data_IF_881905944396
#
_entry.id   IF_881905944396
#
_cell.length_a   1.000
_cell.length_b   1.000
_cell.length_c   1.000
_cell.angle_alpha   90.00
_cell.angle_beta   90.00
_cell.angle_gamma   90.00
#
_symmetry.space_group_name_H-M   'P 1'
#
loop_
_entity.id
_entity.type
_entity.pdbx_description
1 polymer ?
#
# COMPACT_ATOMS: atom_id res chain seq x y z
N UNK A 1 -1.71 -27.25 10.90
CA UNK A 1 -0.64 -25.97 11.56
C UNK A 1 -0.59 -24.65 10.87
N UNK A 2 -1.45 -23.46 11.45
CA UNK A 2 -1.78 -22.32 10.60
C UNK A 2 -0.60 -21.73 10.31
N UNK A 3 -0.14 -21.80 9.19
CA UNK A 3 1.06 -20.80 8.32
C UNK A 3 0.38 -19.48 8.51
N UNK A 4 1.39 -18.45 9.68
CA UNK A 4 0.93 -16.95 9.99
C UNK A 4 1.13 -16.86 8.18
N UNK A 5 0.20 -15.73 8.05
CA UNK A 5 0.13 -14.98 6.47
C UNK A 5 1.52 -14.16 6.70
N UNK A 6 2.25 -13.74 5.13
CA UNK A 6 2.89 -13.29 4.76
C UNK A 6 2.70 -12.00 5.79
N UNK A 7 3.88 -11.23 5.96
CA UNK A 7 4.19 -9.95 6.77
C UNK A 7 4.70 -8.94 5.66
N UNK A 8 4.36 -7.67 5.44
CA UNK A 8 5.57 -6.80 4.85
C UNK A 8 6.07 -6.18 5.71
N UNK A 9 7.63 -5.71 5.71
CA UNK A 9 8.09 -4.76 7.03
C UNK A 9 8.62 -3.71 5.97
N UNK A 10 8.34 -2.33 6.06
CA UNK A 10 8.48 -0.97 5.70
C UNK A 10 9.42 -0.38 6.83
N UNK A 11 10.59 0.08 6.13
CA UNK A 11 11.43 1.20 6.72
C UNK A 11 10.91 2.79 5.45
N UNK A 12 11.85 3.14 5.91
CA UNK A 12 11.72 4.93 5.03
C UNK A 12 12.29 4.66 3.72
N UNK A 13 13.50 3.91 3.57
CA UNK A 13 13.94 4.02 1.87
C UNK A 13 13.67 2.39 1.15
N UNK A 14 13.63 1.72 2.33
CA UNK A 14 13.87 -0.05 1.75
C UNK A 14 12.52 -0.70 2.51
N UNK A 15 12.08 -1.82 1.43
CA UNK A 15 10.50 -2.63 1.88
C UNK A 15 11.57 -4.06 1.97
N UNK A 16 11.20 -4.56 2.78
CA UNK A 16 11.79 -6.16 3.05
C UNK A 16 9.83 -7.18 2.85
N UNK A 17 10.54 -8.29 1.69
CA UNK A 17 9.19 -8.61 1.24
C UNK A 17 9.61 -9.77 1.47
N UNK A 18 8.65 -10.74 1.38
CA UNK A 18 8.58 -11.95 1.99
C UNK A 18 8.42 -12.96 0.23
N UNK A 19 9.85 -13.44 0.48
CA UNK A 19 10.93 -13.87 -1.28
C UNK A 19 9.67 -14.77 -2.01
N UNK A 20 8.74 -15.56 -1.46
CA UNK A 20 7.75 -16.65 -2.30
C UNK A 20 6.58 -15.44 -3.04
N UNK A 21 6.41 -14.21 -2.24
CA UNK A 21 5.78 -13.62 -3.33
C UNK A 21 6.22 -13.08 -4.52
N UNK A 22 7.26 -12.75 -4.36
CA UNK A 22 8.10 -11.87 -5.39
C UNK A 22 8.01 -12.77 -6.87
N UNK A 23 8.21 -12.08 -8.11
CA UNK A 23 8.27 -12.66 -9.31
C UNK A 23 9.90 -12.63 -9.69
N UNK A 24 10.53 -13.54 -10.15
CA UNK A 24 11.77 -13.76 -10.93
C UNK A 24 11.85 -12.60 -11.85
N UNK A 25 12.86 -12.08 -12.48
CA UNK A 25 13.08 -10.67 -13.28
C UNK A 25 14.06 -11.75 -14.13
N UNK A 26 14.88 -12.92 -14.30
CA UNK A 26 15.66 -13.83 -15.14
C UNK A 26 16.13 -15.10 -14.38
N UNK A 27 16.57 -15.76 -14.63
CA UNK A 27 16.80 -17.45 -13.94
C UNK A 27 17.81 -17.59 -13.24
N UNK A 28 18.90 -16.26 -12.96
CA UNK A 28 19.52 -16.02 -12.07
C UNK A 28 18.80 -15.70 -10.67
N UNK A 29 17.85 -14.89 -10.79
CA UNK A 29 17.00 -14.15 -9.18
C UNK A 29 15.40 -15.42 -9.09
N UNK A 30 15.60 -16.42 -10.06
CA UNK A 30 14.49 -17.02 -10.19
C UNK A 30 15.06 -18.71 -8.93
N UNK A 31 16.20 -18.60 -9.17
CA UNK A 31 16.90 -19.66 -8.25
C UNK A 31 16.71 -18.90 -6.42
N UNK A 32 17.80 -17.87 -6.60
CA UNK A 32 17.70 -16.63 -5.26
C UNK A 32 16.43 -16.84 -4.97
N UNK A 33 15.57 -16.15 -5.44
CA UNK A 33 13.99 -16.18 -4.52
C UNK A 33 13.69 -17.31 -4.35
N UNK A 34 13.58 -18.68 -5.02
CA UNK A 34 12.81 -20.06 -4.67
C UNK A 34 13.40 -20.21 -3.45
N UNK A 35 15.10 -19.88 -3.20
CA UNK A 35 15.70 -20.02 -1.80
C UNK A 35 15.63 -19.05 -0.52
N UNK A 36 14.92 -18.11 -0.62
CA UNK A 36 15.31 -16.78 0.14
C UNK A 36 14.02 -16.82 0.96
N UNK A 37 13.92 -15.94 2.41
CA UNK A 37 13.08 -15.60 3.12
C UNK A 37 12.64 -14.65 2.37
N UNK A 38 13.71 -13.50 3.10
CA UNK A 38 12.85 -12.18 2.42
C UNK A 38 13.79 -11.55 1.09
N UNK A 39 13.61 -10.28 0.20
CA UNK A 39 14.25 -9.22 -0.35
C UNK A 39 14.10 -8.09 -0.31
N UNK A 40 14.87 -7.68 0.09
CA UNK A 40 14.72 -5.90 0.41
C UNK A 40 14.75 -5.63 -0.78
N UNK A 41 13.91 -4.42 -1.34
CA UNK A 41 13.37 -4.06 -2.03
C UNK A 41 13.37 -2.45 -1.97
N UNK A 42 14.30 -1.56 -2.68
CA UNK A 42 13.78 -0.31 -2.97
C UNK A 42 12.79 -0.10 -3.24
N UNK A 43 12.29 1.23 -2.21
CA UNK A 43 10.74 1.71 -2.63
C UNK A 43 10.72 2.32 -3.88
N UNK A 44 11.56 4.08 -4.03
CA UNK A 44 11.55 4.56 -5.39
C UNK A 44 11.21 3.88 -6.79
N UNK A 45 12.30 2.67 -7.07
CA UNK A 45 12.31 2.23 -7.92
C UNK A 45 12.24 0.77 -8.19
N UNK A 46 12.20 -0.04 -6.63
CA UNK A 46 11.42 -1.38 -6.79
C UNK A 46 12.71 -2.16 -7.13
N UNK A 47 13.63 -1.77 -6.97
CA UNK A 47 14.37 -2.73 -7.32
C UNK A 47 15.26 -3.87 -5.71
N UNK A 48 15.49 -4.53 -6.71
CA UNK A 48 15.83 -5.81 -5.43
C UNK A 48 17.68 -5.88 -4.98
N UNK A 49 17.37 -5.48 -3.53
CA UNK A 49 18.91 -5.14 -3.55
C UNK A 49 19.43 -5.93 -2.66
N UNK A 50 18.84 -6.87 -2.04
CA UNK A 50 19.48 -8.09 -1.24
C UNK A 50 18.40 -9.48 -1.22
N UNK A 51 18.71 -10.53 -1.09
CA UNK A 51 17.95 -11.32 -0.71
C UNK A 51 18.71 -12.34 0.42
N UNK A 52 18.04 -12.48 1.61
CA UNK A 52 17.98 -12.61 3.01
C UNK A 52 17.48 -14.28 3.39
N UNK A 53 18.27 -15.28 3.51
CA UNK A 53 18.29 -16.65 4.00
C UNK A 53 18.27 -16.96 5.75
N UNK A 54 18.32 -18.08 5.68
CA UNK A 54 18.09 -18.27 7.13
C UNK A 54 19.49 -18.20 7.81
N UNK A 55 20.67 -18.35 7.36
CA UNK A 55 21.74 -18.16 7.04
C UNK A 55 22.50 -16.68 6.80
N UNK A 56 21.98 -16.25 6.28
CA UNK A 56 23.39 -15.09 5.69
C UNK A 56 21.79 -13.92 4.48
N UNK A 57 23.50 -12.90 4.30
CA UNK A 57 22.50 -11.75 3.46
C UNK A 57 23.50 -12.06 2.09
N UNK A 58 22.80 -12.21 1.10
CA UNK A 58 23.15 -12.42 -0.15
C UNK A 58 22.75 -10.83 -1.04
N UNK A 59 24.32 -10.62 -1.13
CA UNK A 59 24.04 -8.69 -2.04
C UNK A 59 23.50 -9.15 -3.39
N UNK A 60 22.68 -8.13 -4.18
CA UNK A 60 22.26 -8.10 -5.53
C UNK A 60 22.69 -6.66 -5.74
N UNK A 61 23.38 -5.91 -5.30
CA UNK A 61 24.30 -4.38 -5.83
C UNK A 61 25.66 -4.71 -5.42
N UNK A 62 26.40 -3.96 -5.62
CA UNK A 62 27.84 -4.01 -5.56
C UNK A 62 28.20 -2.92 -3.73
N UNK A 63 27.70 -2.46 -3.10
CA UNK A 63 27.63 -1.89 -2.28
C UNK A 63 26.68 -1.79 -1.47
N UNK A 64 25.72 -2.75 -0.72
CA UNK A 64 24.73 -2.96 -0.05
C UNK A 64 25.04 -2.15 1.40
N UNK A 65 26.17 -2.05 2.12
CA UNK A 65 26.39 -0.86 3.31
C UNK A 65 26.07 0.13 3.44
N UNK A 66 26.53 0.80 1.96
CA UNK A 66 26.70 2.60 1.37
C UNK A 66 24.74 2.96 0.59
N UNK A 67 24.00 1.37 0.66
CA UNK A 67 22.91 1.38 -0.16
C UNK A 67 22.02 2.78 1.18
N UNK A 68 21.17 3.81 0.94
CA UNK A 68 20.58 4.37 1.77
C UNK A 68 19.27 3.49 2.75
N UNK A 69 19.00 3.67 3.79
CA UNK A 69 18.23 2.31 4.67
C UNK A 69 18.82 1.12 4.90
N UNK A 70 19.72 0.34 3.94
CA UNK A 70 19.81 -0.98 4.39
C UNK A 70 20.12 -1.62 5.17
N UNK A 71 21.36 -0.49 6.20
CA UNK A 71 21.40 -0.98 7.36
C UNK A 71 19.98 -0.77 8.43
N UNK A 72 19.06 -0.15 8.53
CA UNK A 72 17.72 -0.23 9.12
C UNK A 72 16.91 -1.14 8.59
N UNK A 73 16.64 -1.48 7.53
CA UNK A 73 15.88 -2.35 7.08
C UNK A 73 16.54 -3.90 7.31
N UNK A 74 17.80 -3.97 7.46
CA UNK A 74 18.43 -5.39 7.67
C UNK A 74 18.08 -5.09 9.23
N UNK A 75 18.32 -4.30 10.22
CA UNK A 75 18.05 -4.23 11.41
C UNK A 75 16.69 -3.95 12.41
N UNK A 76 15.23 -4.04 11.13
CA UNK A 76 14.12 -3.81 11.31
C UNK A 76 14.02 -5.42 11.11
N UNK A 77 14.43 -5.93 10.05
CA UNK A 77 13.93 -7.73 10.08
C UNK A 77 14.62 -8.74 10.93
N UNK A 78 15.60 -7.86 11.90
CA UNK A 78 15.88 -8.65 13.14
C UNK A 78 14.69 -8.34 14.04
N UNK A 79 14.23 -7.67 14.09
CA UNK A 79 12.23 -7.38 15.19
C UNK A 79 11.54 -8.17 14.59
N UNK A 80 11.41 -8.75 12.99
CA UNK A 80 10.73 -9.85 13.58
C UNK A 80 10.29 -11.08 13.90
N UNK A 81 10.94 -11.36 15.14
CA UNK A 81 11.52 -12.58 15.66
C UNK A 81 10.05 -13.58 15.91
N UNK A 82 9.34 -14.63 15.53
CA UNK A 82 8.39 -15.12 15.91
C UNK A 82 8.08 -15.17 17.41
N UNK A 83 9.45 -15.74 18.17
CA UNK A 83 9.07 -15.54 19.43
C UNK A 83 8.54 -14.39 20.36
N UNK A 84 9.13 -13.28 19.62
CA UNK A 84 8.79 -11.92 20.39
C UNK A 84 7.13 -11.36 20.69
N UNK A 85 6.55 -11.72 19.12
CA UNK A 85 5.28 -11.72 18.54
C UNK A 85 5.42 -10.21 17.86
N UNK A 86 4.48 -9.63 16.72
CA UNK A 86 4.40 -8.93 15.78
C UNK A 86 4.13 -7.09 17.08
N UNK A 87 3.65 -7.40 18.03
CA UNK A 87 2.58 -6.50 18.61
C UNK A 87 3.58 -4.88 18.45
N UNK A 88 4.76 -4.86 19.42
CA UNK A 88 5.02 -3.38 19.29
C UNK A 88 5.38 -2.57 17.56
N UNK A 89 5.59 -4.06 16.83
CA UNK A 89 5.30 -3.43 15.49
C UNK A 89 4.09 -2.67 14.34
N UNK A 90 3.08 -3.68 15.05
CA UNK A 90 1.97 -3.34 14.44
C UNK A 90 1.24 -1.79 14.36
N UNK A 91 1.78 -1.27 15.27
CA UNK A 91 0.93 -0.09 16.01
C UNK A 91 2.51 1.33 15.43
N UNK A 92 3.64 0.95 14.62
CA UNK A 92 4.75 1.75 14.45
C UNK A 92 4.34 2.53 13.30
N UNK A 93 4.72 3.32 13.34
CA UNK A 93 4.38 4.01 11.93
C UNK A 93 5.71 4.94 11.80
N UNK A 94 6.04 5.07 10.34
CA UNK A 94 7.40 5.85 9.97
C UNK A 94 7.05 7.17 10.06
N UNK A 95 8.48 7.89 10.16
CA UNK A 95 8.61 9.47 10.19
C UNK A 95 8.04 10.07 8.86
N UNK A 96 7.19 11.39 9.37
CA UNK A 96 6.73 11.88 8.07
C UNK A 96 8.09 12.99 7.58
N UNK A 97 8.89 13.24 8.21
CA UNK A 97 10.09 14.05 8.04
C UNK A 97 10.29 14.39 6.77
N UNK A 98 10.59 13.81 5.74
CA UNK A 98 11.03 13.34 4.82
C UNK A 98 9.89 13.37 3.52
N UNK A 99 8.59 13.94 3.96
CA UNK A 99 7.83 14.57 2.59
C UNK A 99 7.47 15.79 3.22
N UNK A 100 7.94 16.80 3.87
CA UNK A 100 7.47 18.00 3.29
C UNK A 100 8.58 18.64 2.26
N UNK A 101 10.27 17.96 2.20
CA UNK A 101 10.87 18.45 0.95
C UNK A 101 10.22 17.79 -0.51
N UNK A 102 9.54 16.15 -0.27
CA UNK A 102 9.04 16.30 -1.45
C UNK A 102 7.91 17.15 -2.01
N UNK A 103 6.98 17.32 -0.70
CA UNK A 103 5.81 18.10 -1.22
C UNK A 103 6.54 19.75 -1.87
N UNK A 104 7.04 20.53 -1.25
CA UNK A 104 8.02 21.52 -1.66
C UNK A 104 8.98 21.35 -3.36
N UNK A 105 9.34 20.19 -3.46
CA UNK A 105 9.61 19.99 -4.66
C UNK A 105 8.70 19.65 -5.76
N UNK A 106 6.76 19.40 -5.21
CA UNK A 106 6.33 19.71 -6.37
C UNK A 106 5.89 20.44 -6.02
N UNK A 107 5.99 21.72 -5.74
CA UNK A 107 5.30 23.12 -5.72
C UNK A 107 3.83 23.36 -4.38
N UNK A 108 4.44 22.06 -4.08
CA UNK A 108 3.22 22.43 -2.42
C UNK A 108 3.99 22.51 -1.49
N UNK A 109 2.74 23.38 -0.44
CA UNK A 109 3.46 23.13 1.40
C UNK A 109 2.06 22.77 1.54
N UNK A 110 2.52 21.61 2.57
CA UNK A 110 1.83 20.74 3.12
C UNK A 110 1.02 21.02 3.92
N UNK A 111 0.80 22.34 4.53
CA UNK A 111 0.40 22.71 5.80
C UNK A 111 -1.11 23.70 4.82
N UNK A 112 -0.57 24.43 3.89
CA UNK A 112 -1.49 25.07 2.72
C UNK A 112 -2.50 23.51 1.73
N UNK A 113 -1.92 22.84 1.84
CA UNK A 113 -2.48 21.52 1.20
C UNK A 113 -3.66 21.30 2.02
N UNK A 114 -3.33 20.48 3.13
CA UNK A 114 -3.80 20.36 4.65
C UNK A 114 -5.65 21.00 4.78
N UNK A 115 -4.85 22.91 5.00
CA UNK A 115 -5.93 23.35 5.43
C UNK A 115 -7.10 23.38 4.16
N UNK A 116 -6.59 24.06 2.47
CA UNK A 116 -7.51 23.57 1.69
C UNK A 116 -8.13 22.11 1.85
N UNK A 117 -7.52 21.24 1.67
CA UNK A 117 -7.99 20.17 1.20
C UNK A 117 -9.12 19.37 2.48
N UNK A 118 -8.81 19.57 3.76
CA UNK A 118 -8.90 18.92 5.02
C UNK A 118 -8.28 17.77 4.87
N UNK A 119 -7.43 16.63 4.14
CA UNK A 119 -6.52 16.09 3.94
C UNK A 119 -6.08 16.02 5.52
N UNK A 120 -5.78 14.90 5.96
CA UNK A 120 -4.67 14.52 6.66
C UNK A 120 -3.23 13.96 6.06
N UNK A 121 -2.07 14.47 6.79
CA UNK A 121 -0.93 13.45 6.73
C UNK A 121 -1.09 12.30 7.52
N UNK A 122 -0.90 10.98 6.20
CA UNK A 122 -0.49 9.72 6.52
C UNK A 122 0.63 9.32 6.53
N UNK A 123 0.62 8.84 7.86
CA UNK A 123 2.12 8.43 7.80
C UNK A 123 1.97 6.88 7.66
N UNK A 124 3.33 5.98 6.99
CA UNK A 124 3.17 4.48 6.82
C UNK A 124 3.51 4.03 7.60
N UNK A 125 2.60 2.48 8.00
CA UNK A 125 2.86 1.73 8.48
C UNK A 125 4.50 0.94 8.60
N UNK A 126 5.16 0.55 9.75
CA UNK A 126 6.21 -0.28 9.78
C UNK A 126 6.07 -1.70 9.15
N UNK A 127 4.56 -2.58 9.75
CA UNK A 127 4.03 -3.36 9.23
C UNK A 127 2.88 -3.81 8.75
N UNK A 128 2.62 -4.55 7.80
CA UNK A 128 1.73 -4.62 6.71
C UNK A 128 1.50 -6.31 6.84
N UNK A 129 0.41 -6.19 6.60
CA UNK A 129 -0.38 -7.85 6.26
C UNK A 129 -0.63 -8.04 5.19
N UNK A 130 -0.50 -9.57 4.62
CA UNK A 130 -0.82 -9.90 3.61
C UNK A 130 -2.38 -10.55 3.33
N UNK A 131 -2.78 -9.56 2.55
CA UNK A 131 -4.67 -9.11 2.54
C UNK A 131 -5.54 -10.48 1.49
N UNK A 132 -4.20 -10.82 0.26
CA UNK A 132 -4.39 -11.64 -0.88
C UNK A 132 -4.03 -11.14 -2.06
N UNK A 133 -4.65 -11.07 -2.66
CA UNK A 133 -3.73 -10.46 -4.58
C UNK A 133 -4.97 -10.03 -5.03
N UNK A 134 -4.54 -8.99 -5.02
CA UNK A 134 -5.33 -7.51 -6.86
C UNK A 134 -5.63 -8.43 -7.43
N UNK A 135 -6.59 -7.55 -8.62
CA UNK A 135 -7.21 -8.26 -9.31
C UNK A 135 -5.91 -8.11 -11.52
N UNK A 136 -4.55 -7.76 -10.49
CA UNK A 136 -3.66 -8.19 -11.44
C UNK A 136 -2.64 -9.05 -11.27
N UNK A 137 -3.07 -9.60 -9.78
CA UNK A 137 -2.07 -11.05 -9.43
C UNK A 137 -0.80 -10.19 -8.26
N UNK A 138 -1.21 -9.02 -8.03
CA UNK A 138 0.36 -8.38 -7.37
C UNK A 138 -0.33 -8.32 -5.46
N UNK A 139 0.65 -8.97 -4.72
CA UNK A 139 0.46 -8.72 -3.32
C UNK A 139 -0.35 -7.47 -2.97
N UNK A 140 -1.16 -7.89 -2.22
CA UNK A 140 -2.10 -7.00 -1.80
C UNK A 140 -1.44 -6.58 0.08
N UNK A 141 -1.65 -5.08 0.43
CA UNK A 141 -1.04 -5.26 1.56
C UNK A 141 -1.59 -4.03 2.55
N UNK A 142 -2.29 -4.90 3.83
CA UNK A 142 -3.34 -3.51 4.72
C UNK A 142 -2.51 -3.65 6.08
N UNK A 143 -3.22 -3.18 7.05
CA UNK A 143 -2.72 -3.11 8.60
C UNK A 143 -3.72 -4.56 8.60
N UNK A 144 -3.04 -5.00 10.20
CA UNK A 144 -3.56 -6.26 10.71
C UNK A 144 -5.09 -6.22 10.18
N UNK A 145 -6.24 -4.78 11.10
CA UNK A 145 -7.20 -4.53 11.20
C UNK A 145 -8.33 -4.69 9.48
N UNK A 146 -7.92 -4.09 8.90
CA UNK A 146 -8.05 -3.48 7.65
C UNK A 146 -7.96 -5.05 6.89
N UNK A 147 -6.48 -5.52 7.04
CA UNK A 147 -6.97 -6.99 6.33
C UNK A 147 -7.96 -7.76 6.87
N UNK A 148 -7.85 -8.18 7.81
CA UNK A 148 -9.01 -9.22 8.58
C UNK A 148 -10.57 -8.46 8.28
N UNK A 149 -10.48 -7.43 8.60
CA UNK A 149 -12.23 -6.88 8.04
C UNK A 149 -12.09 -7.18 6.57
N UNK A 150 -11.12 -6.73 5.44
CA UNK A 150 -11.26 -6.85 4.03
C UNK A 150 -12.01 -8.77 3.72
N UNK A 151 -10.95 -9.70 4.73
CA UNK A 151 -11.47 -10.98 4.62
C UNK A 151 -13.17 -11.36 4.77
N UNK A 152 -13.22 -10.56 5.76
CA UNK A 152 -14.80 -10.90 6.59
C UNK A 152 -15.80 -10.44 5.23
N UNK A 153 -15.44 -8.91 4.72
CA UNK A 153 -16.53 -8.62 3.89
C UNK A 153 -16.40 -9.27 2.51
N UNK A 154 -15.13 -9.26 2.22
CA UNK A 154 -15.06 -10.44 0.79
C UNK A 154 -16.52 -11.77 0.95
N UNK A 155 -15.87 -12.76 2.16
CA UNK A 155 -16.58 -13.86 2.48
C UNK A 155 -18.11 -13.57 2.49
N UNK A 156 -18.81 -12.43 3.05
CA UNK A 156 -19.72 -12.21 3.57
C UNK A 156 -20.43 -11.98 1.99
N UNK A 157 -20.04 -11.08 1.32
CA UNK A 157 -20.21 -10.77 0.07
C UNK A 157 -20.39 -11.94 -0.99
N UNK A 158 -19.41 -12.60 -0.93
CA UNK A 158 -19.20 -14.09 -1.62
C UNK A 158 -20.32 -15.33 -1.35
N UNK A 159 -20.84 -15.13 -0.38
CA UNK A 159 -21.98 -15.89 0.22
C UNK A 159 -23.44 -15.12 -0.08
N UNK A 160 -23.56 -14.87 -0.58
CA UNK A 160 -24.50 -13.09 -1.16
C UNK A 160 -24.40 -13.24 -2.64
N UNK A 161 -23.56 -13.72 -3.08
CA UNK A 161 -23.71 -13.96 -4.78
C UNK A 161 -23.01 -12.76 -5.03
N UNK A 162 -22.58 -11.58 -4.62
CA UNK A 162 -21.83 -10.53 -5.05
C UNK A 162 -19.78 -11.23 -4.88
N UNK A 163 -19.35 -10.63 -5.99
CA UNK A 163 -18.12 -10.68 -6.37
C UNK A 163 -17.22 -9.40 -6.07
N UNK A 164 -16.64 -9.83 -5.24
CA UNK A 164 -15.30 -8.21 -4.73
C UNK A 164 -14.23 -8.58 -4.83
N UNK A 165 -13.31 -7.69 -5.78
CA UNK A 165 -11.70 -7.41 -6.20
C UNK A 165 -11.40 -6.65 -5.93
N UNK A 166 -9.66 -6.59 -5.30
CA UNK A 166 -9.40 -5.63 -4.79
C UNK A 166 -8.60 -4.93 -6.06
N UNK A 167 -8.42 -3.98 -5.98
CA UNK A 167 -8.02 -3.06 -7.00
C UNK A 167 -6.31 -2.52 -7.00
N UNK A 168 -6.37 -1.78 -5.60
CA UNK A 168 -4.92 -1.42 -5.28
C UNK A 168 -5.68 -1.36 -3.04
N UNK A 169 -4.27 -1.89 -2.24
CA UNK A 169 -4.05 -1.22 -1.09
C UNK A 169 -3.04 -0.65 -0.60
N UNK A 170 -2.64 -0.63 0.22
CA UNK A 170 -1.29 0.21 0.62
C UNK A 170 -0.18 0.54 -0.30
N UNK A 171 -0.10 2.18 -0.04
CA UNK A 171 0.75 2.62 -1.34
C UNK A 171 1.69 3.66 -0.62
N UNK A 172 3.30 3.15 -0.55
CA UNK A 172 3.89 3.68 -0.17
C UNK A 172 4.12 5.61 -0.56
N UNK A 173 4.68 6.55 0.49
CA UNK A 173 5.23 7.94 -0.54
C UNK A 173 5.82 8.29 -1.55
N UNK A 174 6.80 7.70 -1.65
CA UNK A 174 7.30 6.97 -2.63
C UNK A 174 6.97 6.42 -4.01
N UNK A 175 5.93 5.55 -3.79
CA UNK A 175 5.60 5.04 -5.22
C UNK A 175 4.38 5.94 -5.65
N UNK A 176 3.87 6.86 -4.43
CA UNK A 176 2.79 8.09 -4.65
C UNK A 176 3.18 9.47 -5.74
N UNK A 177 4.64 9.34 -5.33
CA UNK A 177 5.67 10.40 -5.66
C UNK A 177 5.89 9.92 -6.80
N UNK A 178 6.61 8.93 -7.91
CA UNK A 178 6.49 8.25 -8.42
C UNK A 178 5.28 8.64 -9.67
N UNK A 179 4.46 8.64 -9.33
CA UNK A 179 2.61 8.94 -9.97
C UNK A 179 2.83 10.38 -10.74
N UNK A 180 3.37 11.16 -9.90
CA UNK A 180 3.40 12.59 -9.69
C UNK A 180 3.98 12.45 -11.15
N UNK A 181 5.31 12.33 -10.93
CA UNK A 181 6.88 12.31 -11.61
C UNK A 181 6.67 11.87 -13.05
N UNK A 182 5.59 10.70 -13.00
CA UNK A 182 5.19 10.08 -14.62
C UNK A 182 4.20 10.74 -14.90
N UNK A 183 3.31 11.41 -14.20
CA UNK A 183 2.50 12.23 -14.74
C UNK A 183 3.04 13.27 -15.46
N UNK A 184 3.92 14.16 -14.88
CA UNK A 184 4.67 15.50 -14.99
C UNK A 184 5.48 15.35 -16.38
N UNK A 185 6.41 13.89 -16.37
CA UNK A 185 6.69 13.44 -17.47
C UNK A 185 5.97 13.67 -18.70
N UNK A 186 4.49 13.34 -18.67
CA UNK A 186 3.47 13.12 -19.97
C UNK A 186 2.88 14.56 -19.94
N UNK A 187 2.86 15.76 -19.33
CA UNK A 187 2.77 17.15 -19.29
C UNK A 187 1.68 17.43 -18.36
N UNK A 188 1.34 16.50 -17.50
CA UNK A 188 0.36 16.82 -16.74
C UNK A 188 0.92 17.76 -15.95
N UNK A 189 0.03 19.42 -15.25
CA UNK A 189 0.20 19.91 -14.22
C UNK A 189 -0.40 19.17 -13.04
N UNK A 190 0.84 19.82 -11.95
CA UNK A 190 0.10 19.32 -10.49
C UNK A 190 -0.72 19.69 -10.22
N UNK A 191 -1.65 20.74 -10.79
CA UNK A 191 -3.27 20.92 -10.08
C UNK A 191 -3.76 20.07 -10.83
N UNK A 192 -3.77 19.53 -11.89
CA UNK A 192 -4.56 18.79 -12.81
C UNK A 192 -4.40 17.67 -12.26
N UNK A 193 -3.22 17.03 -11.64
CA UNK A 193 -2.98 15.52 -10.99
C UNK A 193 -3.62 15.24 -9.78
N UNK A 194 -3.67 17.00 -8.86
CA UNK A 194 -4.10 17.08 -7.95
C UNK A 194 -6.33 16.41 -7.36
N UNK A 195 -6.44 16.77 -8.70
CA UNK A 195 -8.19 16.56 -8.58
C UNK A 195 -8.12 14.84 -8.67
N UNK A 196 -7.36 14.47 -9.33
CA UNK A 196 -7.50 12.54 -9.25
C UNK A 196 -6.39 11.95 -8.50
N UNK A 197 -5.84 12.59 -7.80
CA UNK A 197 -4.35 11.67 -6.78
C UNK A 197 -4.66 12.54 -5.82
N UNK A 198 -4.50 12.62 -4.67
CA UNK A 198 -4.06 12.76 -3.10
C UNK A 198 -2.57 13.31 -3.49
N UNK A 199 -1.91 14.29 -2.26
CA UNK A 199 -0.49 14.97 -2.57
C UNK A 199 0.16 13.52 -1.89
N UNK A 200 1.40 13.26 -2.57
CA UNK A 200 2.30 11.88 -1.56
C UNK A 200 1.92 12.36 -0.12
N UNK A 201 2.33 11.48 1.00
CA UNK A 201 1.51 11.83 1.86
C UNK A 201 0.20 12.35 2.59
N UNK A 202 -0.24 12.50 1.64
CA UNK A 202 -2.17 13.03 2.04
C UNK A 202 -2.78 11.84 1.21
N UNK A 203 -2.57 10.99 0.87
CA UNK A 203 -3.32 9.75 0.36
C UNK A 203 -3.23 8.76 1.38
N UNK A 204 -4.60 7.98 1.68
CA UNK A 204 -5.28 7.42 2.53
C UNK A 204 -4.46 6.24 2.29
N UNK A 205 -3.99 5.29 0.87
CA UNK A 205 -3.66 4.50 1.08
C UNK A 205 -2.14 4.24 1.76
N UNK A 206 -0.95 5.48 2.17
CA UNK A 206 -0.43 5.59 3.06
C UNK A 206 -0.71 4.88 4.08
N UNK A 207 -1.42 4.84 4.90
CA UNK A 207 -1.72 4.04 6.27
C UNK A 207 -1.97 3.16 6.39
N UNK A 208 -2.35 1.88 5.08
CA UNK A 208 -2.53 0.76 5.03
C UNK A 208 -3.77 0.14 5.61
N UNK A 209 -5.26 1.64 5.40
CA UNK A 209 -6.34 1.51 5.98
C UNK A 209 -7.40 1.22 4.49
N UNK A 210 -6.62 1.99 3.42
CA UNK A 210 -7.67 2.27 2.06
C UNK A 210 -7.41 1.10 1.50
N UNK A 211 -8.61 0.85 0.91
CA UNK A 211 -8.31 0.17 -0.09
C UNK A 211 -9.53 0.45 -1.59
N UNK A 212 -8.79 0.17 -3.13
CA UNK A 212 -9.59 0.04 -3.97
C UNK A 212 -10.51 -1.30 -4.23
N UNK A 213 -12.12 -1.10 -4.33
CA UNK A 213 -12.29 -2.39 -4.51
C UNK A 213 -13.30 -2.24 -6.19
N UNK A 214 -13.04 -3.58 -6.46
CA UNK A 214 -13.73 -3.67 -8.01
C UNK A 214 -14.51 -4.45 -8.11
N UNK A 215 -15.03 -5.30 -9.03
CA UNK A 215 -15.88 -6.42 -9.38
C UNK A 215 -15.40 -7.09 -10.64
N UNK A 216 -15.02 -8.17 -10.85
CA UNK A 216 -14.77 -8.67 -11.68
C UNK A 216 -15.76 -8.30 -13.07
N UNK A 217 -15.26 -8.29 -14.64
CA UNK A 217 -16.04 -7.22 -15.45
C UNK A 217 -16.50 -5.96 -15.63
N UNK A 218 -16.04 -5.25 -14.56
CA UNK A 218 -16.08 -3.80 -14.62
C UNK A 218 -14.62 -3.22 -14.28
N UNK A 219 -14.18 -2.04 -15.47
CA UNK A 219 -13.04 -1.24 -15.35
C UNK A 219 -12.64 -0.63 -14.30
N UNK A 220 -11.26 -0.94 -13.86
CA UNK A 220 -11.03 -0.66 -12.24
C UNK A 220 -10.83 0.63 -12.22
N UNK A 221 -11.19 1.26 -11.39
CA UNK A 221 -11.19 2.78 -10.67
C UNK A 221 -11.69 3.54 -11.25
N UNK A 222 -12.71 3.07 -12.01
CA UNK A 222 -13.62 3.98 -13.19
C UNK A 222 -14.90 4.07 -11.87
N UNK A 223 -16.02 5.66 -12.43
CA UNK A 223 -17.18 5.92 -12.12
C UNK A 223 -18.14 4.90 -11.90
N UNK A 224 -18.22 4.02 -13.67
CA UNK A 224 -18.94 2.68 -13.52
C UNK A 224 -18.66 2.10 -12.63
N UNK A 225 -18.05 1.41 -11.57
CA UNK A 225 -18.67 1.05 -10.74
C UNK A 225 -19.53 1.54 -9.82
N UNK A 226 -20.14 2.88 -9.75
CA UNK A 226 -21.10 2.73 -8.93
C UNK A 226 -22.20 2.26 -9.63
N UNK A 227 -22.30 1.45 -10.27
CA UNK A 227 -23.90 1.03 -11.37
C UNK A 227 -24.29 -0.22 -11.24
N UNK A 228 -22.56 -1.01 -10.42
CA UNK A 228 -22.64 -2.11 -9.94
C UNK A 228 -23.55 -3.06 -9.06
N UNK A 229 -23.93 -4.08 -8.95
CA UNK A 229 -24.53 -4.55 -7.78
C UNK A 229 -23.47 -4.34 -7.21
N UNK A 230 -22.42 -4.56 -6.75
CA UNK A 230 -20.65 -4.82 -6.10
C UNK A 230 -21.42 -3.60 -4.96
N UNK A 231 -21.32 -2.57 -5.78
CA UNK A 231 -21.49 -1.02 -4.91
C UNK A 231 -22.55 -1.07 -4.47
N UNK A 232 -23.77 -1.42 -5.24
CA UNK A 232 -25.29 -1.58 -4.24
C UNK A 232 -24.67 -2.20 -2.98
N UNK A 233 -24.18 -3.52 -2.98
CA UNK A 233 -23.66 -4.17 -1.83
C UNK A 233 -22.75 -3.36 -1.08
N UNK A 234 -21.76 -3.00 -1.10
CA UNK A 234 -21.32 -2.26 -0.58
C UNK A 234 -21.28 -0.90 0.14
N UNK A 235 -22.31 -0.51 -0.59
CA UNK A 235 -23.33 0.54 0.60
C UNK A 235 -23.70 0.36 1.71
N UNK A 236 -24.77 -0.75 1.35
CA UNK A 236 -25.31 -1.15 2.65
C UNK A 236 -24.78 -1.96 3.71
N UNK A 237 -23.55 -2.95 3.52
CA UNK A 237 -22.46 -3.45 4.27
C UNK A 237 -21.41 -3.12 4.85
N UNK A 238 -20.99 -2.04 4.07
CA UNK A 238 -19.25 -1.78 4.12
C UNK A 238 -19.15 -1.58 5.41
N UNK A 239 -20.27 -0.50 6.24
CA UNK A 239 -20.09 0.09 7.36
C UNK A 239 -20.18 -1.02 8.69
N UNK A 240 -20.76 -2.40 8.37
CA UNK A 240 -20.72 -2.79 9.44
C UNK A 240 -18.89 -4.20 9.69
N UNK A 241 -18.54 -3.72 8.44
CA UNK A 241 -17.03 -4.35 8.28
C UNK A 241 -15.87 -3.07 8.60
N UNK A 242 -16.62 -2.12 8.83
CA UNK A 242 -15.72 -0.95 9.42
C UNK A 242 -15.23 -0.11 8.48
N UNK A 243 -15.90 -0.04 7.12
CA UNK A 243 -15.21 0.38 5.58
C UNK A 243 -16.19 1.56 5.44
N UNK A 244 -16.01 2.53 5.09
CA UNK A 244 -16.31 3.40 4.72
C UNK A 244 -16.02 4.51 3.44
N UNK A 245 -17.13 4.82 2.61
CA UNK A 245 -16.45 5.66 1.13
C UNK A 245 -15.83 6.81 1.27
N UNK A 246 -14.66 7.15 1.02
CA UNK A 246 -14.15 8.29 0.99
C UNK A 246 -14.34 9.77 0.43
N UNK A 247 -14.36 9.17 -1.18
CA UNK A 247 -15.01 10.71 -1.76
C UNK A 247 -16.02 10.44 -2.74
N UNK A 248 -17.19 10.46 -2.09
CA UNK A 248 -18.65 10.35 -2.37
C UNK A 248 -18.35 12.08 -3.37
N UNK A 249 -19.34 12.14 -4.25
CA UNK A 249 -19.81 13.09 -5.05
C UNK A 249 -20.22 14.60 -3.62
N UNK A 250 -19.32 15.55 -4.13
CA UNK A 250 -19.37 16.49 -3.36
C UNK A 250 -18.25 16.10 -2.13
N UNK A 251 -17.53 15.59 -1.91
CA UNK A 251 -16.66 15.01 -0.92
C UNK A 251 -15.93 16.67 -0.29
N UNK A 252 -15.56 17.52 0.58
CA UNK A 252 -15.01 18.56 0.87
C UNK A 252 -13.75 18.71 0.57
N UNK A 253 -12.63 17.57 -0.20
CA UNK A 253 -11.17 17.22 -0.66
C UNK A 253 -10.93 17.48 -1.70
N UNK A 254 -11.88 18.06 -2.51
CA UNK A 254 -11.90 18.33 -3.87
C UNK A 254 -11.41 17.54 -4.38
N UNK A 255 -11.52 15.98 -4.09
CA UNK A 255 -11.25 14.63 -4.79
C UNK A 255 -12.00 14.24 -5.83
N UNK A 256 -11.64 13.92 -7.23
CA UNK A 256 -13.11 13.70 -7.83
C UNK A 256 -14.24 12.31 -7.23
N UNK A 257 -15.14 12.02 -7.58
CA UNK A 257 -15.98 10.76 -6.97
C UNK A 257 -15.02 9.76 -7.43
N UNK A 258 -14.82 8.86 -6.38
CA UNK A 258 -14.01 7.46 -6.46
C UNK A 258 -15.03 6.54 -5.76
N UNK A 259 -15.69 5.70 -6.40
CA UNK A 259 -17.30 4.77 -5.88
C UNK A 259 -16.28 3.81 -5.43
N UNK A 260 -15.39 3.34 -5.89
CA UNK A 260 -14.15 2.03 -6.11
C UNK A 260 -13.39 2.73 -4.17
N UNK A 261 -13.00 3.90 -3.37
CA UNK A 261 -12.32 4.08 -2.79
C UNK A 261 -12.57 4.24 -1.32
N UNK A 262 -12.30 3.21 -0.23
CA UNK A 262 -12.77 2.61 0.70
C UNK A 262 -12.25 2.65 1.91
N UNK A 263 -12.15 3.56 3.24
CA UNK A 263 -11.25 3.46 4.15
C UNK A 263 -11.94 2.61 5.21
N UNK A 264 -11.01 1.78 5.80
CA UNK A 264 -11.24 1.27 7.24
C UNK A 264 -11.08 1.75 8.17
N UNK A 265 -12.01 2.19 9.26
CA UNK A 265 -11.93 3.23 10.05
C UNK A 265 -12.05 2.32 11.52
N UNK A 266 -12.06 1.15 11.68
CA UNK A 266 -12.50 0.42 12.90
C UNK A 266 -13.72 -0.45 12.66
N UNK A 267 -14.06 -1.38 13.96
CA UNK A 267 -15.10 -1.81 13.70
C UNK A 267 -15.90 -1.44 15.05
#
# INVERSE_FOLDING_TARGET
MSRSLPLLLNTDAIEAWPAALLRARGNADARLLARARWVLRRKRDGRYLAAIFDHGVHSLIPHLPQEPGAAEALDALSWLNPQRGSGPLEQRLLSPQGLHERLQQLGLDADAYAANTGLALEAEPVLLHFAGRDRFGRPLWLRRGAAQAWRRMRLQAAREGIALDAISGYRSHDYQLGIFERKLARGQRVAEILKVNAAPGFSEHHSGMALDIGTPGDPPAEASFEETAAFAWLQEHAAWHGFRMSYPRGNPHGIVHEPWHWRWCGS
#
